data_IF_028823940077
#
_entry.id   IF_028823940077
#
_cell.length_a   1.000
_cell.length_b   1.000
_cell.length_c   1.000
_cell.angle_alpha   90.00
_cell.angle_beta   90.00
_cell.angle_gamma   90.00
#
_symmetry.space_group_name_H-M   'P 1'
#
loop_
_entity.id
_entity.type
_entity.pdbx_description
1 polymer ?
#
# COMPACT_ATOMS: atom_id res chain seq x y z
N UNK A 1 -21.25 20.00 14.57
CA UNK A 1 -20.79 19.59 12.82
C UNK A 1 -21.80 18.09 12.61
N UNK A 2 -22.08 17.88 11.56
CA UNK A 2 -23.05 16.73 11.11
C UNK A 2 -22.29 15.53 10.64
N UNK A 3 -22.12 14.37 11.48
CA UNK A 3 -21.39 13.33 11.05
C UNK A 3 -21.82 12.65 9.52
N UNK A 4 -23.14 12.58 9.38
CA UNK A 4 -23.78 12.12 8.29
C UNK A 4 -22.70 12.98 6.77
N UNK A 5 -22.62 14.02 6.87
CA UNK A 5 -22.11 14.75 5.51
C UNK A 5 -20.93 14.55 5.50
N UNK A 6 -19.46 14.42 6.63
CA UNK A 6 -18.26 13.68 6.55
C UNK A 6 -18.46 12.16 5.94
N UNK A 7 -19.16 11.62 6.53
CA UNK A 7 -19.34 9.85 5.77
C UNK A 7 -19.27 10.22 3.97
N UNK A 8 -20.55 10.93 3.92
CA UNK A 8 -20.97 11.29 2.71
C UNK A 8 -19.12 11.98 1.31
N UNK A 9 -19.04 12.48 2.28
CA UNK A 9 -17.27 12.81 1.35
C UNK A 9 -16.62 11.96 1.91
N UNK A 10 -16.40 11.32 2.90
CA UNK A 10 -15.51 10.18 2.81
C UNK A 10 -15.51 9.08 2.17
N UNK A 11 -16.80 8.58 1.80
CA UNK A 11 -17.25 7.19 0.62
C UNK A 11 -17.12 8.22 -0.87
N UNK A 12 -17.74 9.06 -0.92
CA UNK A 12 -17.20 9.33 -2.19
C UNK A 12 -15.68 9.82 -2.59
N UNK A 13 -14.55 9.87 -1.47
CA UNK A 13 -13.40 9.87 -2.10
C UNK A 13 -12.69 8.60 -2.28
N UNK A 14 -13.15 7.46 -1.30
CA UNK A 14 -13.01 6.29 -1.45
C UNK A 14 -13.43 5.72 -3.11
N UNK A 15 -14.52 6.09 -3.36
CA UNK A 15 -15.17 5.77 -5.06
C UNK A 15 -14.23 6.22 -5.92
N UNK A 16 -13.91 7.90 -5.93
CA UNK A 16 -12.54 8.58 -6.85
C UNK A 16 -11.34 8.03 -6.69
N UNK A 17 -10.90 7.18 -5.62
CA UNK A 17 -10.03 6.28 -5.55
C UNK A 17 -9.94 5.11 -6.04
N UNK A 18 -11.20 4.26 -6.29
CA UNK A 18 -11.30 3.25 -6.55
C UNK A 18 -11.67 3.66 -8.62
N UNK A 19 -12.29 4.87 -8.86
CA UNK A 19 -11.86 5.03 -10.13
C UNK A 19 -10.39 5.80 -10.69
N UNK A 20 -9.76 5.65 -10.12
CA UNK A 20 -8.14 5.96 -10.69
C UNK A 20 -8.21 7.65 -10.51
N UNK A 21 -8.98 8.58 -9.80
CA UNK A 21 -8.75 10.03 -9.66
C UNK A 21 -8.59 10.15 -8.26
N UNK A 22 -7.15 10.10 -8.00
CA UNK A 22 -6.65 10.05 -6.45
C UNK A 22 -7.23 11.58 -6.13
N UNK A 23 -6.36 12.61 -6.89
CA UNK A 23 -6.69 13.81 -6.75
C UNK A 23 -7.84 14.67 -6.30
N UNK A 24 -9.54 14.09 -7.44
CA UNK A 24 -10.49 14.66 -6.83
C UNK A 24 -10.34 13.60 -5.46
N UNK A 25 -10.15 12.89 -5.29
CA UNK A 25 -10.63 12.00 -3.91
C UNK A 25 -10.03 12.76 -2.70
N UNK A 26 -8.48 13.68 -3.12
CA UNK A 26 -7.94 14.41 -1.98
C UNK A 26 -9.18 15.42 -1.73
N UNK A 27 -9.37 15.87 -2.80
CA UNK A 27 -10.48 17.28 -1.98
C UNK A 27 -11.59 16.76 -1.60
N UNK A 28 -12.06 15.58 -1.79
CA UNK A 28 -13.49 15.19 -0.68
C UNK A 28 -12.88 14.59 0.80
N UNK A 29 -12.00 14.42 0.88
CA UNK A 29 -11.20 13.60 1.80
C UNK A 29 -10.90 14.69 2.97
N UNK A 30 -10.40 16.15 2.18
CA UNK A 30 -10.03 17.44 2.72
C UNK A 30 -11.70 17.84 3.20
N UNK A 31 -12.71 17.60 3.01
CA UNK A 31 -13.53 18.29 3.37
C UNK A 31 -14.33 17.69 3.91
N UNK A 32 -14.17 16.00 4.10
CA UNK A 32 -14.83 15.19 4.85
C UNK A 32 -13.34 15.33 6.47
N UNK A 33 -12.19 15.81 6.34
CA UNK A 33 -11.44 15.99 7.26
C UNK A 33 -11.50 16.97 8.54
N UNK A 34 -11.96 18.33 7.36
CA UNK A 34 -12.47 19.58 7.96
C UNK A 34 -13.98 19.38 8.95
N UNK A 35 -15.02 18.64 8.40
CA UNK A 35 -16.32 18.25 9.04
C UNK A 35 -16.05 17.58 10.17
N UNK A 36 -15.01 16.72 10.11
CA UNK A 36 -14.82 15.51 11.59
C UNK A 36 -13.38 15.41 11.47
N UNK A 37 -12.47 16.71 11.89
CA UNK A 37 -11.53 16.51 12.58
C UNK A 37 -10.53 15.57 13.36
N UNK A 38 -11.48 15.06 14.21
CA UNK A 38 -11.00 14.19 14.97
C UNK A 38 -10.86 12.64 14.48
N UNK A 39 -11.23 12.61 13.17
CA UNK A 39 -11.44 10.94 12.70
C UNK A 39 -9.80 11.06 12.13
N UNK A 40 -9.10 10.20 12.60
CA UNK A 40 -7.62 9.85 12.40
C UNK A 40 -7.74 9.02 10.97
N UNK A 41 -8.89 7.79 10.61
CA UNK A 41 -8.97 7.46 9.60
C UNK A 41 -9.17 8.58 7.98
N UNK A 42 -10.54 8.95 8.46
CA UNK A 42 -10.08 10.31 7.05
C UNK A 42 -9.10 10.95 7.34
N UNK A 43 -8.23 11.32 8.05
CA UNK A 43 -7.33 12.01 7.90
C UNK A 43 -5.82 11.14 6.81
N UNK A 44 -6.32 9.68 7.43
CA UNK A 44 -5.18 8.89 6.77
C UNK A 44 -5.38 8.01 4.96
N UNK A 45 -6.97 8.37 5.01
CA UNK A 45 -7.29 7.76 3.75
C UNK A 45 -6.79 9.18 2.72
N UNK A 46 -7.18 10.41 2.98
CA UNK A 46 -6.36 11.63 2.63
C UNK A 46 -5.05 11.54 1.99
N UNK A 47 -4.45 11.09 3.16
CA UNK A 47 -2.64 10.59 3.11
C UNK A 47 -2.53 9.78 1.78
N UNK A 48 -3.31 8.56 2.09
CA UNK A 48 -3.20 7.33 0.76
C UNK A 48 -3.60 8.55 -0.26
N UNK A 49 -4.61 9.18 -0.80
CA UNK A 49 -4.69 9.97 -1.58
C UNK A 49 -3.80 10.76 -2.31
N UNK A 50 -2.83 11.30 -1.50
CA UNK A 50 -1.72 12.04 -2.05
C UNK A 50 -0.61 11.32 -2.51
N UNK A 51 -0.75 9.89 -1.39
CA UNK A 51 0.50 9.25 -1.70
C UNK A 51 0.13 8.85 -3.14
N UNK A 52 -1.33 8.09 -3.48
CA UNK A 52 -1.11 8.14 -4.82
C UNK A 52 -1.46 8.75 -6.02
N UNK A 53 -1.42 10.26 -5.42
CA UNK A 53 -1.30 11.13 -6.72
C UNK A 53 0.35 11.38 -6.63
N UNK A 54 1.06 10.92 -5.80
CA UNK A 54 2.71 11.46 -5.92
C UNK A 54 2.90 12.87 -5.22
N UNK A 55 1.66 12.94 -4.20
CA UNK A 55 2.56 14.29 -2.91
C UNK A 55 3.05 13.68 -2.21
N UNK A 56 4.39 12.92 -1.81
CA UNK A 56 4.46 12.06 -1.05
C UNK A 56 4.93 13.65 0.45
N UNK A 57 5.33 14.33 0.24
CA UNK A 57 5.03 15.59 1.11
C UNK A 57 4.20 15.68 2.04
N UNK A 58 2.97 16.33 1.39
CA UNK A 58 1.27 16.28 1.84
C UNK A 58 1.04 14.83 2.75
N UNK A 59 1.45 13.70 1.85
CA UNK A 59 0.89 12.42 2.58
C UNK A 59 1.77 11.80 4.20
N UNK A 60 3.27 12.04 3.84
CA UNK A 60 4.23 12.41 5.23
C UNK A 60 3.54 12.94 6.14
N UNK A 61 3.57 14.59 6.22
CA UNK A 61 3.13 15.35 6.93
C UNK A 61 1.96 15.10 7.58
N UNK A 62 1.05 14.51 6.90
CA UNK A 62 -0.76 14.16 7.40
C UNK A 62 -0.19 12.49 8.31
N UNK A 63 0.21 11.63 7.73
CA UNK A 63 0.39 10.81 8.92
C UNK A 63 1.20 10.57 9.71
N UNK A 64 2.57 11.91 9.51
CA UNK A 64 3.13 12.31 11.29
C UNK A 64 2.12 13.43 11.66
N UNK A 65 1.32 13.96 11.45
CA UNK A 65 0.33 14.18 12.52
C UNK A 65 -0.53 13.18 13.09
N UNK A 66 -1.04 12.41 12.02
CA UNK A 66 -1.82 11.13 13.01
C UNK A 66 -1.47 10.60 14.09
N UNK A 67 -0.26 10.00 13.64
CA UNK A 67 0.73 9.87 14.66
C UNK A 67 1.08 10.07 16.14
N UNK A 68 1.10 11.64 15.98
CA UNK A 68 1.30 12.56 16.82
C UNK A 68 0.07 12.48 17.76
N UNK A 69 -0.97 11.99 17.60
CA UNK A 69 -2.30 11.75 18.30
C UNK A 69 -2.43 10.36 18.68
N UNK A 70 -2.00 9.42 17.94
CA UNK A 70 -2.09 8.20 18.12
C UNK A 70 -1.10 7.42 17.79
N UNK A 71 0.43 7.23 18.31
CA UNK A 71 1.48 6.39 17.58
C UNK A 71 1.17 4.66 17.00
N UNK A 72 -0.03 4.24 17.58
CA UNK A 72 0.19 2.52 17.18
C UNK A 72 -1.30 2.18 16.33
N UNK A 73 -1.78 4.00 15.32
CA UNK A 73 -2.69 3.93 14.21
C UNK A 73 -1.98 3.13 12.75
N UNK A 74 -1.99 1.82 13.20
CA UNK A 74 -1.53 0.83 12.54
C UNK A 74 -1.76 1.69 10.52
N UNK A 75 -2.97 2.16 10.19
CA UNK A 75 -3.39 2.66 9.13
C UNK A 75 -2.49 4.05 8.40
N UNK A 76 -2.12 4.71 9.45
CA UNK A 76 -1.27 5.90 9.07
C UNK A 76 0.75 5.31 9.08
N UNK A 77 0.62 4.50 10.04
CA UNK A 77 2.55 3.73 9.55
C UNK A 77 2.20 3.09 8.39
N UNK A 78 1.22 1.79 8.01
CA UNK A 78 1.48 1.69 6.62
C UNK A 78 1.54 3.14 5.40
N UNK A 79 0.67 3.53 5.40
CA UNK A 79 1.02 4.97 4.38
C UNK A 79 2.28 5.69 4.28
N UNK A 80 2.91 6.03 5.35
CA UNK A 80 3.73 6.25 6.44
C UNK A 80 4.79 5.42 6.02
N UNK A 81 5.15 4.18 5.73
CA UNK A 81 6.25 3.03 5.18
C UNK A 81 6.25 3.32 3.24
N UNK A 82 5.17 2.98 3.12
CA UNK A 82 5.04 3.78 1.57
C UNK A 82 5.71 4.52 0.76
N UNK A 83 5.12 6.22 1.62
CA UNK A 83 5.54 6.75 1.59
C UNK A 83 6.82 7.32 1.31
N UNK A 84 7.71 6.60 2.81
CA UNK A 84 9.46 6.93 2.67
C UNK A 84 10.12 6.39 2.00
N UNK A 85 9.25 4.87 1.47
CA UNK A 85 9.88 3.85 0.12
C UNK A 85 10.08 4.73 -0.85
N UNK A 86 8.92 5.62 -1.37
CA UNK A 86 8.74 6.07 -2.48
C UNK A 86 10.02 7.63 -2.62
N UNK A 87 10.42 8.33 -1.28
CA UNK A 87 10.48 9.24 -0.91
C UNK A 87 12.38 9.01 -1.27
N UNK A 88 12.52 6.98 -0.93
CA UNK A 88 13.90 6.27 -1.14
C UNK A 88 14.62 6.98 0.40
N UNK A 89 13.89 7.00 1.11
CA UNK A 89 14.34 7.77 2.68
C UNK A 89 14.17 5.84 3.66
N UNK A 90 15.01 5.24 3.46
CA UNK A 90 14.94 3.50 3.51
C UNK A 90 15.41 3.49 5.10
N UNK A 91 16.27 4.45 5.76
CA UNK A 91 16.06 4.41 6.87
C UNK A 91 15.14 4.62 7.96
N UNK A 92 13.97 5.72 7.73
CA UNK A 92 12.82 6.13 8.06
C UNK A 92 11.61 5.32 7.87
N UNK A 93 11.87 4.21 6.76
CA UNK A 93 11.00 3.30 6.12
C UNK A 93 10.93 2.28 7.36
N UNK A 94 12.67 2.00 7.52
CA UNK A 94 12.51 0.36 8.29
C UNK A 94 12.41 1.46 9.83
N UNK A 95 12.70 2.13 10.28
CA UNK A 95 11.84 2.42 11.84
C UNK A 95 10.45 2.60 11.82
N UNK A 96 9.93 3.24 10.96
CA UNK A 96 7.95 3.03 10.81
C UNK A 96 7.78 1.90 10.34
N UNK A 97 8.39 0.75 9.87
CA UNK A 97 8.04 -1.00 9.47
C UNK A 97 8.28 -1.16 10.85
N UNK A 98 9.25 -0.95 11.59
CA UNK A 98 9.37 -1.78 13.27
C UNK A 98 8.24 -1.49 13.98
N UNK A 99 7.75 -0.46 14.28
CA UNK A 99 6.51 0.34 14.47
C UNK A 99 5.21 -0.29 14.00
N UNK A 100 4.99 -0.50 12.70
CA UNK A 100 4.02 -1.22 12.34
C UNK A 100 4.03 -2.57 12.70
N UNK A 101 5.01 -3.29 12.66
CA UNK A 101 5.05 -4.68 13.12
C UNK A 101 4.72 -5.10 14.51
N UNK A 102 5.39 -4.40 15.00
CA UNK A 102 5.38 -4.15 16.85
C UNK A 102 3.55 -3.86 16.91
N UNK A 103 3.11 -3.05 16.69
CA UNK A 103 1.57 -2.22 16.90
C UNK A 103 0.64 -3.23 16.55
N UNK A 104 0.98 -3.99 15.06
CA UNK A 104 0.05 -4.97 14.35
C UNK A 104 -0.05 -6.09 15.19
N UNK A 105 0.41 -6.23 16.29
CA UNK A 105 0.97 -7.88 17.26
C UNK A 105 1.52 -8.29 16.41
N UNK A 106 2.35 -8.12 14.63
CA UNK A 106 2.94 -9.53 13.93
C UNK A 106 4.36 -9.69 15.37
N UNK A 107 4.78 -10.83 14.48
CA UNK A 107 5.73 -11.74 14.82
C UNK A 107 6.79 -11.44 13.78
N UNK A 108 8.05 -10.90 14.01
CA UNK A 108 9.27 -10.73 13.25
C UNK A 108 9.31 -12.15 12.41
N UNK A 109 8.96 -13.23 12.88
CA UNK A 109 8.93 -14.18 12.57
C UNK A 109 7.87 -15.16 11.99
N UNK A 110 7.04 -14.01 11.44
CA UNK A 110 5.76 -14.21 11.12
C UNK A 110 6.04 -14.22 9.25
N UNK A 111 5.89 -15.48 8.97
CA UNK A 111 5.74 -15.70 7.50
C UNK A 111 5.07 -14.93 6.65
N UNK A 112 3.95 -14.29 6.99
CA UNK A 112 2.90 -13.15 6.70
C UNK A 112 3.23 -11.67 7.00
N UNK A 113 4.75 -11.68 6.97
CA UNK A 113 5.52 -10.03 7.33
C UNK A 113 6.53 -10.07 6.12
N UNK A 114 7.13 -11.08 5.75
CA UNK A 114 8.18 -11.60 4.67
C UNK A 114 7.85 -10.59 3.86
N UNK A 115 7.06 -10.24 3.28
CA UNK A 115 6.73 -9.32 1.87
C UNK A 115 7.12 -8.47 2.13
N UNK A 116 6.48 -7.68 2.82
CA UNK A 116 6.88 -5.88 3.63
C UNK A 116 7.85 -5.84 4.46
N UNK A 117 8.34 -6.90 4.99
CA UNK A 117 10.16 -7.13 4.96
C UNK A 117 11.06 -6.62 4.24
N UNK A 118 10.70 -7.78 2.83
CA UNK A 118 11.30 -7.63 1.97
C UNK A 118 11.33 -6.45 1.27
N UNK A 119 9.79 -5.87 0.92
CA UNK A 119 10.07 -4.09 0.03
C UNK A 119 11.04 -3.31 0.87
N UNK A 120 10.71 -3.27 1.89
CA UNK A 120 12.19 -2.61 3.20
C UNK A 120 13.10 -3.08 2.75
N UNK A 121 13.61 -4.13 3.18
CA UNK A 121 15.03 -4.60 2.96
C UNK A 121 15.34 -4.25 1.19
N UNK A 122 14.65 -4.71 0.62
CA UNK A 122 15.39 -4.75 -0.88
C UNK A 122 16.23 -3.89 -1.60
N UNK A 123 16.25 -2.58 -0.50
CA UNK A 123 16.60 -1.07 -1.35
C UNK A 123 18.16 -1.17 -0.66
N UNK A 124 18.56 -1.91 0.66
CA UNK A 124 19.54 -1.96 1.18
C UNK A 124 20.58 -3.21 1.39
N UNK A 125 19.65 -4.18 1.39
CA UNK A 125 20.03 -5.68 1.34
C UNK A 125 20.62 -6.22 -0.04
N UNK A 126 20.75 -7.24 0.52
CA UNK A 126 21.23 -8.57 -0.82
C UNK A 126 20.06 -9.51 -1.03
N UNK A 127 19.73 -8.66 -2.28
CA UNK A 127 18.24 -8.65 -2.91
C UNK A 127 18.25 -10.15 -3.17
N UNK A 128 19.28 -10.98 -3.32
CA UNK A 128 18.92 -12.24 -3.57
C UNK A 128 18.48 -13.13 -2.80
N UNK A 129 19.40 -12.83 -1.49
CA UNK A 129 18.92 -13.36 0.25
C UNK A 129 17.42 -13.23 0.02
N UNK A 130 17.63 -11.98 0.03
CA UNK A 130 15.87 -11.29 0.76
C UNK A 130 14.67 -12.43 -0.70
N UNK A 131 15.04 -12.45 -1.55
CA UNK A 131 14.14 -13.14 -2.63
C UNK A 131 13.96 -14.53 -2.26
N UNK A 132 15.41 -15.17 -1.68
CA UNK A 132 15.28 -16.37 -1.33
C UNK A 132 14.33 -16.36 -0.04
N UNK A 133 14.74 -15.60 0.97
CA UNK A 133 13.53 -15.77 2.19
C UNK A 133 12.33 -15.89 2.01
N UNK A 134 11.63 -14.55 1.25
CA UNK A 134 10.63 -14.56 0.23
C UNK A 134 9.60 -15.96 0.40
N UNK A 135 10.52 -16.33 -0.47
CA UNK A 135 10.50 -17.90 -1.61
C UNK A 135 10.40 -18.98 -0.60
N UNK A 136 11.19 -19.20 0.87
CA UNK A 136 10.61 -20.35 1.88
C UNK A 136 9.85 -19.48 2.68
N UNK A 137 9.23 -18.47 2.62
CA UNK A 137 8.60 -18.10 3.70
C UNK A 137 6.89 -18.47 3.06
N UNK A 138 6.95 -18.54 1.60
CA UNK A 138 5.69 -18.57 0.50
C UNK A 138 5.52 -20.19 0.72
N UNK A 139 6.64 -20.63 0.74
CA UNK A 139 6.41 -22.24 0.87
C UNK A 139 5.76 -23.00 1.98
N UNK A 140 6.06 -22.10 3.15
CA UNK A 140 5.78 -22.59 4.74
C UNK A 140 4.55 -21.73 5.15
N UNK A 141 3.88 -20.62 4.86
CA UNK A 141 2.91 -20.47 5.49
C UNK A 141 1.66 -20.90 4.62
N UNK A 142 0.70 -20.49 5.56
CA UNK A 142 -1.35 -20.56 4.87
C UNK A 142 -1.24 -19.99 3.26
N UNK A 143 -0.72 -18.82 3.05
CA UNK A 143 -0.38 -17.92 2.12
C UNK A 143 0.56 -18.78 0.80
N UNK A 144 1.02 -19.73 0.80
CA UNK A 144 1.11 -20.56 -0.17
C UNK A 144 0.63 -21.57 -0.55
N UNK A 145 -0.67 -21.85 0.25
CA UNK A 145 -1.86 -22.69 0.17
C UNK A 145 -3.16 -22.10 -0.21
N UNK A 146 -3.76 -21.11 0.86
CA UNK A 146 -4.93 -20.02 0.50
C UNK A 146 -5.08 -19.00 -0.14
N UNK A 147 -3.74 -18.44 1.05
CA UNK A 147 -4.06 -16.86 1.20
C UNK A 147 -3.76 -15.68 -0.47
N UNK A 148 -4.78 -16.03 -1.03
CA UNK A 148 -5.15 -15.01 -2.14
C UNK A 148 -4.80 -13.36 -1.53
N UNK A 149 -5.42 -12.97 -0.26
CA UNK A 149 -5.43 -11.49 0.38
C UNK A 149 -4.29 -10.70 -0.10
N UNK A 150 -2.62 -11.51 0.22
CA UNK A 150 -1.63 -10.88 0.23
C UNK A 150 -1.11 -10.97 -1.32
N UNK A 151 -1.91 -11.05 -2.39
CA UNK A 151 -0.85 -11.47 -3.65
C UNK A 151 -0.38 -10.24 -4.28
N UNK A 152 -1.29 -9.28 -4.06
CA UNK A 152 -0.38 -7.57 -4.64
C UNK A 152 0.42 -7.39 -3.96
N UNK A 153 0.49 -7.32 -2.29
CA UNK A 153 2.25 -6.99 -1.48
C UNK A 153 3.20 -7.84 -1.96
N UNK A 154 2.99 -9.37 -2.52
CA UNK A 154 3.68 -10.04 -3.19
C UNK A 154 4.78 -9.76 -4.16
N UNK A 155 3.45 -9.66 -5.18
CA UNK A 155 4.10 -8.54 -6.12
C UNK A 155 5.27 -7.28 -5.82
N UNK A 156 4.67 -6.23 -4.97
CA UNK A 156 5.37 -5.28 -4.70
C UNK A 156 6.40 -5.70 -4.20
N UNK A 157 6.68 -6.98 -3.63
CA UNK A 157 7.65 -6.96 -2.56
C UNK A 157 8.94 -7.58 -3.86
N UNK A 158 8.35 -8.70 -4.84
CA UNK A 158 9.02 -8.82 -5.98
C UNK A 158 9.39 -7.94 -6.92
N UNK A 159 8.88 -6.70 -6.86
CA UNK A 159 8.71 -5.34 -7.91
C UNK A 159 10.52 -4.67 -7.08
N UNK A 160 10.10 -4.55 -6.46
CA UNK A 160 11.49 -3.74 -5.58
C UNK A 160 12.93 -4.79 -4.99
N UNK A 161 12.36 -6.17 -5.25
CA UNK A 161 13.79 -7.26 -5.35
C UNK A 161 14.33 -6.85 -6.64
N UNK A 162 14.03 -6.05 -7.73
CA UNK A 162 13.73 -6.15 -9.06
C UNK A 162 13.69 -7.52 -9.81
N UNK A 163 12.52 -8.34 -9.59
CA UNK A 163 12.69 -10.14 -9.80
C UNK A 163 11.24 -9.58 -10.50
N UNK A 164 11.21 -8.72 -12.03
CA UNK A 164 9.95 -8.29 -12.87
C UNK A 164 8.91 -9.76 -13.02
N UNK A 165 9.50 -10.69 -13.32
CA UNK A 165 8.78 -11.74 -13.71
C UNK A 165 8.17 -12.35 -12.45
N UNK A 166 9.07 -12.38 -11.25
CA UNK A 166 7.50 -13.06 -10.11
C UNK A 166 6.72 -11.79 -9.94
N UNK A 167 6.74 -10.44 -9.74
CA UNK A 167 6.23 -9.20 -9.88
C UNK A 167 4.79 -9.37 -10.98
N UNK A 168 4.77 -9.67 -11.65
CA UNK A 168 3.80 -10.46 -12.46
C UNK A 168 3.27 -11.27 -12.46
N UNK A 169 3.86 -12.13 -12.29
CA UNK A 169 2.89 -13.31 -12.07
C UNK A 169 2.02 -13.40 -10.60
N UNK A 170 2.43 -12.99 -9.78
CA UNK A 170 1.68 -12.53 -8.27
C UNK A 170 0.41 -11.37 -8.77
N UNK A 171 1.05 -9.96 -9.71
CA UNK A 171 -0.23 -9.48 -9.84
C UNK A 171 -1.14 -10.42 -10.81
N UNK A 172 -1.09 -11.00 -11.72
CA UNK A 172 -1.62 -12.02 -12.12
C UNK A 172 -2.69 -12.93 -10.96
N UNK A 173 -1.84 -13.16 -10.35
CA UNK A 173 -2.58 -14.00 -9.06
C UNK A 173 -3.60 -13.22 -8.13
N UNK A 174 -3.14 -11.93 -7.80
CA UNK A 174 -3.97 -11.08 -7.87
C UNK A 174 -5.07 -10.80 -8.11
N UNK A 175 -5.38 -10.46 -9.65
CA UNK A 175 -6.47 -10.32 -10.69
C UNK A 175 -7.46 -11.63 -10.27
N UNK A 176 -6.84 -13.04 -10.35
CA UNK A 176 -7.85 -14.09 -10.53
C UNK A 176 -8.36 -14.07 -9.14
N UNK A 177 -7.53 -14.00 -7.86
CA UNK A 177 -7.69 -13.71 -6.47
C UNK A 177 -8.95 -12.50 -5.83
N UNK A 178 -9.13 -11.90 -7.22
CA UNK A 178 -10.31 -10.97 -6.89
C UNK A 178 -9.19 -9.94 -5.80
N UNK A 179 -7.73 -9.90 -5.18
CA UNK A 179 -7.54 -9.22 -4.24
C UNK A 179 -7.70 -8.01 -4.14
N UNK A 180 -8.30 -7.48 -2.93
CA UNK A 180 -9.13 -6.10 -2.80
C UNK A 180 -7.73 -5.04 -3.18
N UNK A 181 -6.85 -4.78 -2.63
CA UNK A 181 -5.75 -4.10 -3.36
C UNK A 181 -5.69 -3.56 -4.54
N UNK A 182 -5.56 -4.69 -5.70
CA UNK A 182 -5.99 -5.18 -7.03
C UNK A 182 -6.79 -3.71 -7.62
N UNK A 183 -7.56 -3.05 -6.95
CA UNK A 183 -8.13 -2.32 -7.57
C UNK A 183 -7.35 -0.76 -7.67
N UNK A 184 -5.85 -0.59 -6.85
CA UNK A 184 -5.28 0.19 -7.14
C UNK A 184 -4.22 -0.04 -7.96
N UNK A 185 -3.89 -0.48 -8.59
CA UNK A 185 -3.25 -0.80 -9.61
C UNK A 185 -2.38 0.32 -10.65
N UNK A 186 -3.37 0.95 -11.14
CA UNK A 186 -3.87 1.71 -12.29
C UNK A 186 -3.14 3.16 -11.51
N UNK A 187 -3.13 3.26 -10.52
CA UNK A 187 -2.98 4.34 -9.57
C UNK A 187 -1.58 4.34 -8.39
N UNK A 188 -1.09 2.89 -8.19
CA UNK A 188 0.18 2.58 -7.47
C UNK A 188 1.80 3.20 -7.75
N UNK A 189 2.40 3.95 -7.28
CA UNK A 189 3.31 4.50 -8.11
C UNK A 189 4.62 3.66 -7.85
N UNK A 190 4.11 2.52 -7.21
CA UNK A 190 5.36 1.84 -6.96
C UNK A 190 5.52 0.41 -8.01
N UNK A 191 4.81 0.34 -8.75
CA UNK A 191 4.77 -0.79 -10.36
C UNK A 191 4.96 0.14 -11.16
N UNK A 192 5.42 1.60 -11.12
CA UNK A 192 6.02 2.79 -12.46
C UNK A 192 6.60 1.77 -13.48
N UNK A 193 7.62 1.21 -12.67
CA UNK A 193 8.81 0.43 -13.72
C UNK A 193 8.40 -0.32 -14.44
N UNK A 194 6.71 -0.95 -14.29
CA UNK A 194 6.54 -2.10 -14.89
C UNK A 194 5.13 -1.26 -15.90
N UNK A 195 4.79 -0.28 -15.85
CA UNK A 195 3.61 0.09 -16.99
C UNK A 195 4.00 0.39 -18.04
N UNK A 196 5.13 -0.41 -18.92
CA UNK A 196 5.31 -1.11 -20.09
C UNK A 196 5.23 -2.39 -20.71
N UNK A 197 5.31 -2.75 -19.46
CA UNK A 197 5.49 -4.70 -19.63
C UNK A 197 4.15 -4.65 -20.62
N UNK A 198 3.82 -5.35 -21.68
CA UNK A 198 2.95 -5.96 -21.63
C UNK A 198 1.67 -6.87 -21.19
N UNK A 199 2.05 -7.41 -20.17
CA UNK A 199 1.45 -8.19 -19.28
C UNK A 199 0.80 -7.39 -18.10
N UNK A 200 1.85 -6.30 -18.26
CA UNK A 200 0.82 -5.28 -17.00
C UNK A 200 -0.10 -4.14 -17.57
N UNK A 201 0.16 -4.15 -19.02
CA UNK A 201 -0.75 -3.46 -19.48
C UNK A 201 -2.06 -4.14 -19.62
N UNK A 202 -1.94 -5.35 -20.12
CA UNK A 202 -3.17 -6.53 -20.18
C UNK A 202 -3.49 -6.82 -18.93
N UNK A 203 -3.26 -6.36 -17.58
CA UNK A 203 -3.85 -6.91 -16.30
C UNK A 203 -4.66 -5.16 -15.94
N UNK A 204 -4.07 -4.17 -16.47
CA UNK A 204 -4.89 -2.61 -16.43
C UNK A 204 -6.21 -2.60 -17.28
N UNK A 205 -6.20 -3.29 -18.55
CA UNK A 205 -7.42 -3.49 -19.48
C UNK A 205 -8.16 -4.39 -18.70
N UNK A 206 -7.66 -5.10 -17.72
CA UNK A 206 -9.05 -6.21 -17.06
C UNK A 206 -9.46 -5.80 -16.40
N UNK A 207 -9.19 -4.84 -15.53
CA UNK A 207 -9.33 -3.96 -14.48
C UNK A 207 -10.29 -2.94 -14.82
N UNK A 208 -10.08 -2.23 -15.99
CA UNK A 208 -11.08 -1.43 -16.29
C UNK A 208 -12.67 -1.94 -16.77
N UNK A 209 -12.21 -3.17 -17.21
CA UNK A 209 -13.77 -4.42 -18.23
C UNK A 209 -14.17 -4.16 -16.66
N UNK A 210 -14.00 -4.24 -15.23
CA UNK A 210 -14.60 -4.43 -14.10
C UNK A 210 -15.30 -3.29 -13.58
N UNK A 211 -15.18 -1.86 -13.38
CA UNK A 211 -15.46 -0.95 -13.11
C UNK A 211 -16.85 -0.86 -13.94
#
# INVERSE_FOLDING_TARGET
>A
MNPSYSQAHHWFGLLLISLARPMDAADQLETAARLDPDSLIVKTELAMAFFHSKHYDEAKKICENVLSENEEFVPALKVLRWTYLMKKDYRSARSVFQKELSYSGGDPGDPDWNMISAQVESLEGNKRRIGEKLDRSLKHSSAGKANSAFSYENALAYNLLGNREKALKWLEKAEIARDTDFIMLEIDPRFENLRTEPRFQKLLRKLKKRS
#
